data_IF_330839328168
#
_entry.id   IF_330839328168
#
_cell.length_a   1.000
_cell.length_b   1.000
_cell.length_c   1.000
_cell.angle_alpha   90.00
_cell.angle_beta   90.00
_cell.angle_gamma   90.00
#
_symmetry.space_group_name_H-M   'P 1'
#
loop_
_entity.id
_entity.type
_entity.pdbx_description
1 polymer ?
#
# COMPACT_ATOMS: atom_id res chain seq x y z
N UNK A 1 1.65 20.51 9.84
CA UNK A 1 1.53 19.46 9.36
C UNK A 1 2.54 19.28 7.73
N UNK A 2 2.79 19.98 7.44
CA UNK A 2 3.61 19.73 5.82
C UNK A 2 4.72 19.40 5.98
N UNK A 3 5.68 18.86 6.82
CA UNK A 3 6.97 18.71 7.34
C UNK A 3 6.83 17.32 7.25
N UNK A 4 5.58 16.57 7.77
CA UNK A 4 5.25 15.00 7.58
C UNK A 4 5.00 14.44 6.36
N UNK A 5 4.06 15.08 5.65
CA UNK A 5 3.11 14.84 4.59
C UNK A 5 4.38 15.03 3.21
N UNK A 6 4.59 16.03 3.22
CA UNK A 6 5.65 15.84 1.56
C UNK A 6 6.52 15.10 1.54
N UNK A 7 7.57 14.48 2.44
CA UNK A 7 8.30 13.15 2.08
C UNK A 7 7.26 11.28 1.66
N UNK A 8 5.86 11.48 2.69
CA UNK A 8 5.05 10.37 2.55
C UNK A 8 4.14 10.26 1.01
N UNK A 9 4.06 11.57 0.64
CA UNK A 9 3.54 12.40 -0.43
C UNK A 9 4.48 11.53 -2.15
N UNK A 10 5.75 12.28 -1.68
CA UNK A 10 6.91 11.77 -2.39
C UNK A 10 7.22 10.02 -2.42
N UNK A 11 7.14 10.07 -1.64
CA UNK A 11 7.49 8.26 -1.32
C UNK A 11 6.43 7.22 -2.51
N UNK A 12 4.94 7.86 -2.39
CA UNK A 12 3.81 7.40 -3.08
C UNK A 12 4.22 7.08 -5.01
N UNK A 13 4.73 7.73 -5.24
CA UNK A 13 5.01 7.46 -6.89
C UNK A 13 6.55 6.12 -7.10
N UNK A 14 7.17 6.10 -5.87
CA UNK A 14 8.46 5.23 -5.91
C UNK A 14 7.81 4.11 -5.23
N UNK A 15 6.88 3.30 -4.45
CA UNK A 15 6.22 2.68 -3.93
C UNK A 15 5.31 2.20 -4.93
N UNK A 16 4.34 2.88 -5.84
CA UNK A 16 3.78 2.33 -6.67
C UNK A 16 4.82 1.72 -7.84
N UNK A 17 5.78 2.30 -8.23
CA UNK A 17 7.03 1.57 -8.89
C UNK A 17 7.44 0.07 -8.85
N UNK A 18 7.71 0.30 -7.49
CA UNK A 18 8.17 -0.78 -6.62
C UNK A 18 7.36 -1.83 -6.75
N UNK A 19 6.09 -1.72 -6.39
CA UNK A 19 5.39 -2.64 -6.76
C UNK A 19 5.18 -3.24 -7.78
N UNK A 20 4.84 -2.34 -8.80
CA UNK A 20 4.29 -2.65 -10.23
C UNK A 20 5.57 -3.32 -10.64
N UNK A 21 7.01 -3.17 -10.33
CA UNK A 21 8.05 -3.93 -10.71
C UNK A 21 8.35 -5.40 -10.40
N UNK A 22 8.07 -5.36 -8.45
CA UNK A 22 7.73 -6.84 -7.90
C UNK A 22 6.90 -7.68 -8.49
N UNK A 23 5.74 -7.36 -8.67
CA UNK A 23 4.55 -7.84 -8.78
C UNK A 23 4.99 -8.72 -10.71
N UNK A 24 5.92 -7.98 -11.48
CA UNK A 24 6.25 -8.92 -12.82
C UNK A 24 7.76 -9.39 -12.41
N UNK A 25 8.02 -9.35 -11.35
CA UNK A 25 9.21 -10.52 -10.83
C UNK A 25 9.04 -12.28 -10.56
N UNK A 26 8.38 -12.97 -11.19
CA UNK A 26 7.92 -14.34 -10.57
C UNK A 26 9.13 -14.94 -10.00
N UNK A 27 10.44 -14.92 -10.58
CA UNK A 27 10.91 -15.79 -9.97
C UNK A 27 11.28 -14.98 -8.48
N UNK A 28 11.29 -13.90 -8.11
CA UNK A 28 11.48 -12.88 -6.93
C UNK A 28 10.55 -13.66 -5.92
N UNK A 29 9.17 -13.19 -6.17
CA UNK A 29 8.22 -13.78 -5.74
C UNK A 29 7.73 -15.34 -5.51
N UNK A 30 8.49 -16.47 -6.33
CA UNK A 30 8.55 -17.43 -5.63
C UNK A 30 9.45 -17.84 -4.82
N UNK A 31 10.72 -17.34 -5.05
CA UNK A 31 11.90 -17.62 -3.83
C UNK A 31 11.51 -16.89 -2.77
N UNK A 32 11.11 -16.11 -2.72
CA UNK A 32 11.09 -14.99 -1.27
C UNK A 32 9.39 -15.53 -0.65
N UNK A 33 8.85 -16.32 -1.20
CA UNK A 33 7.69 -16.81 -0.65
C UNK A 33 7.73 -18.23 -0.27
N UNK A 34 9.05 -18.77 -0.58
CA UNK A 34 8.88 -20.35 -0.65
C UNK A 34 8.79 -21.01 0.72
N UNK A 35 9.18 -20.16 1.58
CA UNK A 35 9.39 -20.72 3.15
C UNK A 35 7.99 -20.29 3.93
N UNK A 36 8.06 -19.38 3.66
CA UNK A 36 6.23 -19.06 4.43
C UNK A 36 4.86 -19.95 3.40
N UNK A 37 5.09 -20.45 2.09
CA UNK A 37 4.19 -21.17 1.78
C UNK A 37 4.08 -22.89 2.18
N UNK A 38 5.37 -23.11 3.22
CA UNK A 38 5.00 -24.40 3.76
C UNK A 38 4.41 -24.11 4.89
N UNK A 39 4.36 -23.05 5.82
CA UNK A 39 4.06 -22.53 7.22
C UNK A 39 2.58 -22.37 7.18
N UNK A 40 2.32 -21.53 5.88
CA UNK A 40 0.88 -20.80 5.47
C UNK A 40 -0.06 -21.34 4.60
N UNK A 41 -0.48 -22.01 4.69
CA UNK A 41 -1.88 -22.66 3.98
C UNK A 41 -2.36 -21.35 3.38
N UNK A 42 -3.00 -20.10 3.64
CA UNK A 42 -3.07 -18.92 3.43
C UNK A 42 -2.78 -18.25 2.25
N UNK A 43 -1.12 -18.23 2.62
CA UNK A 43 -0.23 -17.91 1.76
C UNK A 43 0.10 -18.45 0.20
N UNK A 44 0.06 -20.04 0.73
CA UNK A 44 0.50 -21.14 -0.01
C UNK A 44 -0.90 -21.52 -1.49
N UNK A 45 -2.27 -21.07 -0.54
CA UNK A 45 -3.50 -20.72 -1.98
C UNK A 45 -2.93 -19.75 -2.53
N UNK A 46 -2.90 -18.64 -2.12
CA UNK A 46 -2.77 -17.58 -2.58
C UNK A 46 -1.44 -17.77 -4.11
N UNK A 47 -0.32 -18.36 -3.94
CA UNK A 47 0.78 -19.04 -4.91
C UNK A 47 0.19 -19.59 -5.92
N UNK A 48 -0.75 -20.92 -5.47
CA UNK A 48 -1.72 -21.68 -6.40
C UNK A 48 -2.25 -21.07 -7.32
N UNK A 49 -3.00 -19.66 -6.52
CA UNK A 49 -3.92 -18.99 -7.93
C UNK A 49 -2.68 -18.16 -8.72
N UNK A 50 -1.86 -17.58 -8.53
CA UNK A 50 -1.17 -17.07 -9.07
C UNK A 50 -0.11 -17.37 -9.95
N UNK A 51 0.05 -18.68 -9.81
CA UNK A 51 0.42 -20.02 -11.06
C UNK A 51 -0.66 -20.29 -11.96
N UNK A 52 -1.89 -20.33 -11.66
CA UNK A 52 -2.87 -21.43 -12.28
C UNK A 52 -3.43 -19.96 -13.29
N UNK A 53 -3.17 -18.42 -12.76
CA UNK A 53 -3.68 -17.41 -13.73
C UNK A 53 -2.72 -16.95 -14.24
N UNK A 54 -1.55 -17.49 -14.77
CA UNK A 54 -0.73 -16.99 -15.67
C UNK A 54 -0.88 -16.66 -17.13
N UNK A 55 -1.68 -17.54 -17.43
CA UNK A 55 -1.59 -18.19 -18.71
C UNK A 55 -3.04 -16.89 -19.39
N UNK A 56 -3.90 -16.55 -18.33
CA UNK A 56 -5.28 -15.89 -18.64
C UNK A 56 -4.74 -14.56 -18.30
N UNK A 57 -3.93 -14.15 -17.22
CA UNK A 57 -3.42 -13.10 -16.90
C UNK A 57 -2.75 -12.57 -18.54
N UNK A 58 -1.85 -12.82 -18.72
CA UNK A 58 -0.77 -12.54 -19.86
C UNK A 58 -1.78 -12.15 -21.00
N UNK A 59 -2.46 -11.88 -21.16
CA UNK A 59 -3.71 -11.80 -22.10
C UNK A 59 -4.46 -10.54 -21.57
N UNK A 60 -3.65 -9.89 -20.65
CA UNK A 60 -4.33 -8.56 -20.38
C UNK A 60 -2.98 -7.66 -20.31
N UNK A 61 -2.91 -6.54 -20.85
CA UNK A 61 -1.75 -5.39 -21.24
C UNK A 61 -1.61 -4.43 -20.02
N UNK A 62 -2.85 -4.26 -19.22
CA UNK A 62 -2.88 -3.40 -18.17
C UNK A 62 -3.40 -3.81 -16.80
N UNK A 63 -2.50 -3.17 -15.22
CA UNK A 63 -3.25 -4.25 -14.33
C UNK A 63 -3.53 -2.24 -13.57
N UNK A 64 -4.20 -2.13 -12.99
CA UNK A 64 -4.78 -1.28 -12.00
C UNK A 64 -4.33 -1.55 -10.49
N UNK A 65 -3.41 -0.53 -9.84
CA UNK A 65 -3.22 -0.95 -8.23
C UNK A 65 -3.90 0.87 -7.74
N UNK A 66 -5.12 0.51 -6.40
CA UNK A 66 -4.78 1.40 -5.87
C UNK A 66 -4.26 1.02 -4.11
N UNK A 67 -3.12 1.28 -4.39
CA UNK A 67 -2.42 1.41 -3.21
C UNK A 67 -2.14 2.24 -2.09
N UNK A 68 -2.27 2.27 -0.30
CA UNK A 68 -1.88 2.75 0.24
C UNK A 68 -0.49 2.49 0.71
N UNK A 69 0.70 3.12 1.08
CA UNK A 69 1.31 3.41 1.98
C UNK A 69 1.28 4.03 3.51
N UNK A 70 1.75 2.85 4.89
CA UNK A 70 1.12 3.41 6.00
C UNK A 70 2.34 3.67 6.52
N UNK A 71 2.14 5.23 7.79
CA UNK A 71 3.41 5.51 7.99
C UNK A 71 3.35 5.59 9.43
N UNK A 72 4.00 5.41 10.33
CA UNK A 72 4.41 5.88 12.03
C UNK A 72 5.23 6.71 11.78
N UNK A 73 5.28 7.70 12.40
CA UNK A 73 6.47 8.99 13.47
C UNK A 73 7.34 8.05 14.19
N UNK A 74 8.58 7.87 14.22
CA UNK A 74 9.80 7.12 15.40
C UNK A 74 9.66 8.41 16.28
N UNK A 75 9.23 8.32 17.72
CA UNK A 75 9.29 8.99 18.31
C UNK A 75 10.93 9.49 19.08
N UNK A 76 11.73 9.02 19.15
CA UNK A 76 13.58 9.02 19.59
C UNK A 76 14.07 10.01 18.49
N UNK A 77 13.66 9.64 17.27
CA UNK A 77 14.33 10.43 15.99
C UNK A 77 13.59 11.14 14.88
N UNK A 78 12.26 11.33 15.19
CA UNK A 78 11.20 11.79 14.38
C UNK A 78 11.12 11.52 12.72
N UNK A 79 11.76 10.58 12.93
CA UNK A 79 11.58 10.14 11.37
C UNK A 79 10.86 8.69 11.12
N UNK A 80 9.89 9.63 9.76
CA UNK A 80 8.69 8.64 9.17
C UNK A 80 9.11 7.17 8.70
N UNK A 81 8.26 6.49 9.07
CA UNK A 81 8.94 5.18 9.22
C UNK A 81 7.64 4.29 8.51
N UNK A 82 7.97 3.77 7.13
CA UNK A 82 6.98 2.73 6.51
C UNK A 82 6.59 1.92 7.29
N UNK A 83 5.35 0.97 8.06
CA UNK A 83 4.90 0.62 8.67
C UNK A 83 4.27 -0.79 7.77
N UNK A 84 3.57 -0.41 7.04
CA UNK A 84 2.65 -1.66 6.11
C UNK A 84 2.78 -0.27 4.65
N UNK A 85 2.15 -1.65 3.83
CA UNK A 85 2.31 -1.40 2.18
C UNK A 85 1.13 -2.10 1.72
N UNK A 86 -0.24 -1.65 1.95
CA UNK A 86 -2.08 -2.38 1.31
C UNK A 86 -1.48 -2.41 -0.08
N UNK A 87 -1.81 -3.62 -0.56
CA UNK A 87 -1.75 -3.47 -2.28
C UNK A 87 -3.23 -4.58 -2.48
N UNK A 88 -4.04 -4.22 -1.42
CA UNK A 88 -5.60 -5.10 -1.90
C UNK A 88 -6.10 -4.34 -0.41
N UNK A 89 -7.72 -4.26 -1.66
CA UNK A 89 -8.84 -3.66 -0.12
C UNK A 89 -8.47 -2.25 0.44
N UNK A 90 -7.54 -1.49 -0.07
CA UNK A 90 -7.08 -0.61 0.71
C UNK A 90 -8.19 0.87 1.28
N UNK A 91 -8.90 0.55 2.18
CA UNK A 91 -9.81 1.59 2.64
C UNK A 91 -9.99 2.75 3.09
N UNK A 92 -10.97 3.39 3.66
CA UNK A 92 -10.95 4.44 3.62
C UNK A 92 -10.34 5.82 2.95
N UNK A 93 -10.22 5.62 1.35
CA UNK A 93 -9.95 6.44 0.45
C UNK A 93 -11.21 7.58 0.29
N UNK A 94 -12.71 7.42 0.13
CA UNK A 94 -13.60 7.82 0.65
C UNK A 94 -13.79 8.53 1.79
N UNK A 95 -13.16 8.06 2.57
CA UNK A 95 -14.00 8.29 4.34
C UNK A 95 -12.58 9.15 4.66
N UNK A 96 -11.24 8.80 4.18
CA UNK A 96 -10.59 10.24 4.27
C UNK A 96 -11.03 11.62 4.35
N UNK A 97 -11.33 12.00 2.97
CA UNK A 97 -11.78 13.82 2.36
C UNK A 97 -13.05 13.43 3.36
N UNK A 98 -14.30 12.68 3.36
CA UNK A 98 -15.36 13.55 4.45
C UNK A 98 -14.32 13.54 6.25
N UNK A 99 -13.78 13.32 6.40
CA UNK A 99 -12.83 13.39 7.76
C UNK A 99 -12.36 14.94 7.79
N UNK A 100 -11.28 15.04 6.79
CA UNK A 100 -10.42 15.95 6.30
C UNK A 100 -11.79 16.97 5.94
N UNK A 101 -12.96 16.99 5.88
CA UNK A 101 -13.96 18.04 5.68
C UNK A 101 -14.56 18.38 7.30
N UNK A 102 -14.88 17.28 7.87
CA UNK A 102 -15.13 17.73 9.13
C UNK A 102 -14.78 18.10 9.98
N UNK A 103 -13.03 17.54 9.89
CA UNK A 103 -11.87 18.97 10.74
C UNK A 103 -12.08 19.80 10.33
N UNK A 104 -12.00 19.96 9.01
CA UNK A 104 -12.19 21.65 8.99
C UNK A 104 -13.74 22.17 9.34
N UNK A 105 -14.56 22.14 9.42
CA UNK A 105 -15.61 22.60 9.48
C UNK A 105 -15.68 22.91 10.82
N UNK A 106 -15.07 21.96 12.04
CA UNK A 106 -15.10 22.17 13.47
C UNK A 106 -13.60 22.54 13.63
N UNK A 107 -12.40 23.25 13.33
CA UNK A 107 -11.88 24.20 13.51
C UNK A 107 -12.67 25.63 13.27
N UNK A 108 -13.26 25.76 11.84
CA UNK A 108 -13.93 26.76 11.76
C UNK A 108 -15.09 27.42 12.33
N UNK A 109 -15.93 26.48 13.25
CA UNK A 109 -16.79 26.74 14.23
C UNK A 109 -16.11 26.96 15.40
N UNK A 110 -14.97 26.57 15.69
CA UNK A 110 -14.17 26.69 17.25
C UNK A 110 -13.32 28.13 17.52
N UNK A 111 -13.12 28.66 16.04
CA UNK A 111 -12.56 29.62 15.87
C UNK A 111 -11.10 29.77 16.02
N UNK A 112 -10.39 27.93 15.75
CA UNK A 112 -9.35 27.76 16.10
C UNK A 112 -8.26 28.23 14.68
N UNK A 113 -8.86 29.28 13.39
CA UNK A 113 -8.36 29.29 12.31
C UNK A 113 -7.03 30.33 12.33
#
# INVERSE_FOLDING_TARGET
MDYFMAPGVALTEICNKLTDAISKDEPYLRETLAEVCQSDPFTAKLMEIFESSREEAAKYDAALGILRSDYMVDAPTGALLQVELNTIASSFGCLSTLVSRMHRSLVKQLGLE
#
